data_IF_141924434582
#
_entry.id   IF_141924434582
#
_cell.length_a   1.000
_cell.length_b   1.000
_cell.length_c   1.000
_cell.angle_alpha   90.00
_cell.angle_beta   90.00
_cell.angle_gamma   90.00
#
_symmetry.space_group_name_H-M   'P 1'
#
loop_
_entity.id
_entity.type
_entity.pdbx_description
1 polymer ?
#
# COMPACT_ATOMS: atom_id res chain seq x y z
N UNK A 1 20.51 -8.76 -10.35
CA UNK A 1 19.55 -8.16 -9.81
C UNK A 1 18.88 -6.44 -9.90
N UNK A 2 17.43 -6.79 -10.52
CA UNK A 2 17.03 -5.29 -10.75
C UNK A 2 16.52 -4.83 -9.41
N UNK A 3 17.39 -3.70 -8.92
CA UNK A 3 17.01 -3.55 -7.48
C UNK A 3 15.27 -2.96 -7.71
N UNK A 4 14.45 -3.39 -6.95
CA UNK A 4 13.07 -3.21 -6.27
C UNK A 4 12.87 -1.64 -6.08
N UNK A 5 11.34 -0.88 -6.87
CA UNK A 5 11.28 0.59 -6.59
C UNK A 5 9.73 0.20 -5.67
N UNK A 6 9.89 1.63 -4.83
CA UNK A 6 8.61 1.91 -3.99
C UNK A 6 7.44 2.50 -4.77
N UNK A 7 6.31 2.04 -4.68
CA UNK A 7 5.12 2.91 -4.63
C UNK A 7 4.31 3.04 -4.00
N UNK A 8 3.98 4.99 -3.97
CA UNK A 8 2.99 5.20 -2.63
C UNK A 8 1.91 4.98 -3.37
N UNK A 9 0.92 4.73 -2.80
CA UNK A 9 -0.60 5.55 -3.64
C UNK A 9 -1.53 6.19 -2.46
N UNK A 10 -1.41 7.55 -2.49
CA UNK A 10 -1.53 8.90 -1.97
C UNK A 10 -3.02 9.49 -2.91
N UNK A 11 -3.76 8.88 -3.30
CA UNK A 11 -4.69 9.39 -4.38
C UNK A 11 -6.29 9.43 -3.61
N UNK A 12 -5.95 8.39 -2.46
CA UNK A 12 -7.94 8.69 -1.86
C UNK A 12 -8.32 9.90 -1.25
N UNK A 13 -9.60 10.45 -1.58
CA UNK A 13 -9.97 11.63 -1.12
C UNK A 13 -10.27 11.60 0.33
N UNK A 14 -10.21 10.54 1.44
CA UNK A 14 -10.08 10.92 2.54
C UNK A 14 -11.49 11.25 3.11
N UNK A 15 -12.85 10.93 2.52
CA UNK A 15 -14.08 11.14 3.03
C UNK A 15 -14.80 10.86 3.84
N UNK A 16 -14.15 9.48 4.93
CA UNK A 16 -14.30 8.83 6.17
C UNK A 16 -13.51 9.64 7.45
N UNK A 17 -12.50 10.40 6.94
CA UNK A 17 -11.86 11.68 7.90
C UNK A 17 -12.20 13.05 7.43
N UNK A 18 -13.78 13.01 6.95
CA UNK A 18 -14.30 14.61 6.92
C UNK A 18 -14.75 14.80 7.98
N UNK A 19 -14.70 16.26 8.83
CA UNK A 19 -14.10 17.62 7.96
C UNK A 19 -12.71 17.48 8.11
N UNK A 20 -11.83 17.15 8.63
CA UNK A 20 -10.27 17.09 8.25
C UNK A 20 -9.69 17.02 6.86
N UNK A 21 -10.15 16.25 5.97
CA UNK A 21 -9.55 16.00 4.97
C UNK A 21 -10.45 17.61 3.41
N UNK A 22 -11.34 17.89 4.35
CA UNK A 22 -12.18 19.07 3.54
C UNK A 22 -11.19 20.38 2.96
N UNK A 23 -9.92 20.68 3.34
CA UNK A 23 -8.48 21.65 3.23
C UNK A 23 -7.36 20.91 2.64
N UNK A 24 -7.08 19.82 3.54
CA UNK A 24 -5.84 18.73 2.89
C UNK A 24 -6.30 17.34 2.36
N UNK A 25 -5.54 17.00 1.82
CA UNK A 25 -4.85 15.33 1.69
C UNK A 25 -4.96 14.83 3.05
N UNK A 26 -5.70 13.56 3.03
CA UNK A 26 -5.52 13.05 4.02
C UNK A 26 -3.77 12.22 4.36
N UNK A 27 -2.98 12.17 3.69
CA UNK A 27 -1.68 11.46 4.02
C UNK A 27 -0.76 13.11 4.50
N UNK A 28 -1.11 13.78 4.55
CA UNK A 28 -0.42 15.32 5.28
C UNK A 28 -1.34 15.42 6.41
N UNK A 29 -2.34 14.81 6.76
CA UNK A 29 -2.83 14.68 8.39
C UNK A 29 -1.71 14.35 9.35
N UNK A 30 -1.69 15.01 10.30
CA UNK A 30 -0.65 14.35 11.79
C UNK A 30 -1.03 13.36 11.79
N UNK A 31 -0.16 11.81 11.92
CA UNK A 31 0.38 10.91 12.77
C UNK A 31 0.88 11.10 13.78
N UNK A 32 0.49 11.05 15.37
CA UNK A 32 1.18 12.08 16.81
C UNK A 32 1.94 13.34 16.39
N UNK A 33 3.34 13.12 15.77
CA UNK A 33 4.16 14.51 15.55
C UNK A 33 4.90 14.71 14.14
N UNK A 34 4.22 13.96 12.73
CA UNK A 34 4.86 13.93 11.41
C UNK A 34 3.50 13.83 10.74
N UNK A 35 3.62 13.74 9.37
CA UNK A 35 2.31 13.68 8.33
C UNK A 35 3.00 12.21 7.72
N UNK A 36 1.46 11.87 7.64
CA UNK A 36 1.30 9.98 7.84
C UNK A 36 1.94 10.07 6.55
N UNK A 37 1.97 10.53 5.89
CA UNK A 37 2.77 10.40 4.45
C UNK A 37 4.68 9.57 4.83
N UNK A 38 5.22 10.10 5.52
CA UNK A 38 6.41 10.16 6.13
C UNK A 38 6.43 8.55 7.02
N UNK A 39 5.13 7.72 7.37
CA UNK A 39 5.11 6.58 7.68
C UNK A 39 5.88 5.82 6.49
N UNK A 40 4.97 6.05 5.44
CA UNK A 40 4.81 4.85 4.39
C UNK A 40 6.04 4.95 3.60
N UNK A 41 6.49 6.67 3.71
CA UNK A 41 8.25 6.72 2.91
C UNK A 41 9.04 5.76 3.80
N UNK A 42 8.73 6.30 5.18
CA UNK A 42 9.93 5.32 6.18
C UNK A 42 9.94 3.96 5.85
N UNK A 43 9.09 2.83 5.84
CA UNK A 43 8.53 2.01 5.64
C UNK A 43 9.70 1.79 4.13
N UNK A 44 9.28 2.11 3.31
CA UNK A 44 10.65 2.23 1.75
C UNK A 44 11.66 2.07 2.37
N UNK A 45 11.94 3.25 3.22
CA UNK A 45 13.21 3.99 3.31
C UNK A 45 13.74 2.65 4.02
N UNK A 46 13.65 2.02 5.00
CA UNK A 46 14.01 0.86 5.82
C UNK A 46 13.90 -0.38 5.06
N UNK A 47 13.44 -0.51 4.08
CA UNK A 47 13.42 -1.64 3.67
C UNK A 47 14.80 -1.30 2.47
N UNK A 48 15.14 -0.43 2.11
CA UNK A 48 16.30 0.21 1.47
C UNK A 48 15.89 0.54 0.27
N UNK A 49 14.65 0.28 -0.06
CA UNK A 49 13.92 1.41 -1.73
C UNK A 49 14.30 2.29 -1.30
N UNK A 50 15.18 3.36 -2.45
CA UNK A 50 15.59 4.46 -2.60
C UNK A 50 14.84 5.06 -3.83
N UNK A 51 13.83 4.56 -4.90
CA UNK A 51 13.65 5.21 -6.48
C UNK A 51 12.12 4.82 -5.17
N UNK A 52 11.64 5.99 -5.67
CA UNK A 52 9.74 6.40 -5.00
C UNK A 52 8.90 6.53 -6.29
N UNK A 53 7.97 6.16 -6.70
CA UNK A 53 6.93 6.98 -7.02
C UNK A 53 5.52 7.25 -5.99
N UNK A 54 5.35 8.51 -5.75
CA UNK A 54 3.58 8.81 -5.15
C UNK A 54 2.93 9.07 -6.17
N UNK A 55 2.21 8.49 -6.26
CA UNK A 55 0.76 8.33 -6.99
C UNK A 55 -0.78 9.26 -5.93
N UNK A 56 -0.42 10.57 -6.59
CA UNK A 56 -1.44 11.40 -5.97
C UNK A 56 -3.11 11.70 -6.75
N UNK A 57 -3.85 12.17 -6.03
CA UNK A 57 -5.32 12.32 -6.41
C UNK A 57 -5.47 13.72 -6.49
N UNK A 58 -6.11 14.05 -7.35
CA UNK A 58 -6.83 15.79 -6.98
C UNK A 58 -6.11 16.67 -6.66
N UNK A 59 -6.29 17.72 -6.35
CA UNK A 59 -5.79 18.90 -6.60
C UNK A 59 -4.57 19.22 -5.26
N UNK A 60 -3.73 18.15 -4.19
CA UNK A 60 -3.39 18.40 -3.78
C UNK A 60 -1.45 18.31 -3.75
N UNK A 61 -1.36 18.20 -4.96
CA UNK A 61 -0.16 17.90 -5.32
C UNK A 61 0.88 18.88 -5.07
N UNK A 62 0.80 20.30 -5.20
CA UNK A 62 1.54 21.73 -4.74
C UNK A 62 1.82 21.28 -3.28
N UNK A 63 1.20 21.08 -2.06
CA UNK A 63 0.88 20.40 -0.49
C UNK A 63 2.30 19.43 -0.70
N UNK A 64 2.27 18.38 -1.36
CA UNK A 64 3.45 17.35 -1.42
C UNK A 64 4.75 17.57 -1.89
N UNK A 65 4.52 18.41 -3.13
CA UNK A 65 5.62 18.91 -3.37
C UNK A 65 6.67 19.81 -2.58
N UNK A 66 6.11 20.56 -1.48
CA UNK A 66 6.57 21.58 -1.00
C UNK A 66 7.15 20.87 0.67
N UNK A 67 6.37 19.67 0.77
CA UNK A 67 6.53 19.02 1.68
C UNK A 67 7.85 18.07 1.23
N UNK A 68 7.94 17.56 0.42
CA UNK A 68 8.89 16.22 0.02
C UNK A 68 10.33 16.37 -1.33
N UNK A 69 9.68 17.49 -1.44
CA UNK A 69 10.28 17.81 -2.86
C UNK A 69 10.39 16.76 -4.26
N UNK A 70 11.81 16.20 -4.16
CA UNK A 70 12.30 15.41 -5.02
C UNK A 70 12.94 14.05 -4.44
N UNK A 71 12.92 14.27 -2.89
CA UNK A 71 12.95 13.53 -1.71
C UNK A 71 14.69 13.67 -1.40
N UNK A 72 15.50 14.14 -2.26
CA UNK A 72 16.68 13.89 -1.64
C UNK A 72 17.56 14.41 -0.50
N UNK A 73 16.48 14.87 0.34
CA UNK A 73 16.60 15.22 1.63
C UNK A 73 16.46 14.32 2.91
N UNK A 74 15.95 13.19 1.99
CA UNK A 74 15.30 12.17 3.01
C UNK A 74 16.07 10.79 2.35
N UNK A 75 17.43 10.89 1.61
CA UNK A 75 17.67 10.11 1.26
C UNK A 75 17.15 9.22 -0.13
N UNK A 76 16.00 10.00 -1.05
CA UNK A 76 15.05 9.35 -1.21
C UNK A 76 15.31 9.90 -2.93
N UNK A 77 15.20 9.39 -3.86
CA UNK A 77 14.63 9.80 -5.20
C UNK A 77 12.69 9.87 -5.68
N UNK A 78 12.21 10.57 -5.54
CA UNK A 78 11.09 10.82 -5.53
C UNK A 78 10.45 11.54 -7.07
N UNK A 79 9.04 10.10 -7.48
CA UNK A 79 9.10 11.04 -8.35
C UNK A 79 7.51 10.90 -8.46
N UNK A 80 6.66 11.89 -9.13
CA UNK A 80 4.95 12.29 -8.97
C UNK A 80 4.00 11.53 -10.12
N UNK A 81 3.21 10.75 -9.83
CA UNK A 81 2.17 10.50 -10.62
C UNK A 81 0.65 11.00 -10.08
N UNK A 82 -0.34 11.23 -11.43
CA UNK A 82 -1.60 12.27 -10.84
C UNK A 82 -2.44 10.79 -11.21
N UNK A 83 -3.52 10.57 -10.86
CA UNK A 83 -4.88 9.71 -10.98
C UNK A 83 -6.09 11.10 -10.81
N UNK A 84 -6.49 11.28 -12.32
CA UNK A 84 -7.36 12.04 -12.55
C UNK A 84 -9.28 11.64 -11.88
N UNK A 85 -9.31 10.35 -11.58
CA UNK A 85 -10.33 9.85 -11.16
C UNK A 85 -10.04 8.94 -10.26
N UNK A 86 -10.89 8.51 -8.89
CA UNK A 86 -10.82 7.60 -7.97
C UNK A 86 -11.27 6.35 -8.44
N UNK A 87 -10.24 5.44 -9.52
CA UNK A 87 -10.65 4.35 -9.85
C UNK A 87 -10.02 3.46 -9.37
N UNK A 88 -9.64 3.31 -8.18
CA UNK A 88 -9.11 2.00 -7.58
C UNK A 88 -7.32 2.19 -7.67
N UNK A 89 -7.31 1.16 -6.37
CA UNK A 89 -6.09 1.11 -6.84
C UNK A 89 -4.90 0.33 -7.41
N UNK A 90 -5.84 -0.54 -8.12
CA UNK A 90 -5.01 -1.30 -9.55
C UNK A 90 -4.60 -0.23 -10.91
N UNK A 91 -5.90 0.60 -10.70
CA UNK A 91 -5.61 2.28 -11.75
C UNK A 91 -4.36 2.80 -11.46
N UNK A 92 -4.31 3.22 -9.70
CA UNK A 92 -3.58 3.94 -9.61
C UNK A 92 -2.70 3.37 -10.13
N UNK A 93 -2.00 2.28 -9.80
CA UNK A 93 -0.50 1.66 -9.95
C UNK A 93 -0.43 1.52 -11.27
N UNK A 94 -1.23 0.97 -12.40
CA UNK A 94 -1.20 1.34 -13.66
C UNK A 94 0.11 2.31 -14.19
N UNK A 95 -0.51 3.45 -13.55
CA UNK A 95 0.30 4.64 -13.98
C UNK A 95 1.75 4.83 -13.76
N UNK A 96 1.77 3.72 -12.85
CA UNK A 96 3.61 4.11 -12.39
C UNK A 96 4.82 2.68 -13.56
N UNK A 97 3.82 2.03 -14.26
CA UNK A 97 4.43 1.07 -15.43
C UNK A 97 5.88 1.48 -16.18
N UNK A 98 5.73 2.72 -16.43
CA UNK A 98 6.61 3.73 -17.23
C UNK A 98 7.86 4.12 -16.10
N UNK A 99 7.49 3.87 -14.84
CA UNK A 99 8.27 4.17 -13.73
C UNK A 99 9.19 2.63 -13.39
N UNK A 100 8.00 1.61 -13.05
CA UNK A 100 9.01 0.56 -12.65
C UNK A 100 9.67 -0.09 -13.53
N UNK A 101 9.56 0.02 -14.94
CA UNK A 101 10.59 -0.50 -16.34
C UNK A 101 10.78 -1.76 -16.29
N UNK A 102 9.97 -2.89 -15.89
CA UNK A 102 10.36 -4.40 -15.45
C UNK A 102 11.12 -4.76 -14.30
N UNK A 103 11.21 -3.77 -13.46
CA UNK A 103 11.71 -3.88 -12.15
C UNK A 103 10.49 -4.67 -10.99
N UNK A 104 10.50 -5.97 -9.67
CA UNK A 104 10.28 -6.01 -8.72
C UNK A 104 9.45 -4.25 -8.22
N UNK A 105 8.24 -4.40 -7.64
CA UNK A 105 7.24 -3.38 -6.52
C UNK A 105 7.06 -3.37 -5.37
N UNK A 106 7.36 -2.64 -4.44
CA UNK A 106 6.99 -2.58 -3.32
C UNK A 106 6.11 -1.53 -3.36
N UNK A 107 4.50 -1.93 -3.10
CA UNK A 107 3.07 -0.59 -2.96
C UNK A 107 3.14 -0.89 -1.45
N UNK A 108 3.18 0.34 -1.14
CA UNK A 108 2.08 0.61 0.25
C UNK A 108 1.22 1.57 -0.06
N UNK A 109 0.33 1.18 0.64
CA UNK A 109 -1.40 2.35 0.82
C UNK A 109 -0.25 3.56 1.76
N UNK A 110 -1.02 5.26 1.36
CA UNK A 110 0.09 6.07 2.04
C UNK A 110 -0.49 6.55 3.81
N UNK A 111 -1.97 5.87 4.05
CA UNK A 111 -2.44 5.70 5.20
C UNK A 111 -2.19 4.28 6.10
N UNK A 112 -1.15 3.50 5.25
CA UNK A 112 -0.95 1.87 6.17
C UNK A 112 0.83 2.21 6.77
N UNK A 113 0.60 1.94 7.94
CA UNK A 113 1.80 2.32 8.91
C UNK A 113 2.11 0.70 9.20
N UNK A 114 3.55 0.26 9.35
CA UNK A 114 4.14 -0.52 10.02
C UNK A 114 4.92 -0.17 10.74
N UNK A 115 4.97 -1.10 12.22
CA UNK A 115 6.18 -0.51 13.15
C UNK A 115 7.12 -1.00 12.64
N UNK A 116 7.64 -2.35 12.36
CA UNK A 116 8.62 -2.71 11.67
C UNK A 116 8.89 -2.73 10.18
N UNK A 117 10.20 -3.06 10.32
CA UNK A 117 10.66 -3.04 8.71
C UNK A 117 10.29 -4.57 7.84
N UNK A 118 9.90 -4.59 6.81
CA UNK A 118 9.43 -5.74 6.16
C UNK A 118 10.58 -6.20 4.95
N UNK A 119 11.76 -5.79 5.69
CA UNK A 119 12.95 -5.51 4.48
C UNK A 119 13.40 -7.24 4.40
N UNK A 120 13.27 -8.02 6.02
CA UNK A 120 13.45 -10.15 5.05
C UNK A 120 12.83 -10.31 4.66
N UNK A 121 11.29 -9.86 4.54
CA UNK A 121 10.51 -10.09 3.90
C UNK A 121 10.63 -9.84 1.64
N UNK A 122 11.16 -8.88 1.72
CA UNK A 122 11.92 -7.99 0.37
C UNK A 122 12.91 -8.91 0.01
N UNK A 123 13.82 -8.86 0.58
CA UNK A 123 14.91 -9.76 0.43
C UNK A 123 14.73 -11.07 -0.06
N UNK A 124 13.50 -11.90 0.50
CA UNK A 124 12.82 -13.26 0.35
C UNK A 124 12.50 -13.58 -1.05
N UNK A 125 11.51 -11.66 -1.32
CA UNK A 125 11.04 -11.97 -2.21
C UNK A 125 11.48 -11.75 -3.30
N UNK A 126 12.93 -10.90 -3.56
CA UNK A 126 13.79 -10.63 -4.45
C UNK A 126 14.88 -11.96 -5.18
N UNK A 127 14.77 -13.02 -4.42
CA UNK A 127 15.09 -14.48 -4.60
C UNK A 127 13.88 -15.20 -4.88
N UNK A 128 12.76 -15.51 -4.36
CA UNK A 128 12.25 -16.45 -4.58
C UNK A 128 11.29 -16.52 -6.24
N UNK A 129 12.17 -17.34 -6.81
CA UNK A 129 11.53 -17.52 -8.13
C UNK A 129 9.82 -18.64 -8.49
N UNK A 130 9.53 -18.54 -7.19
CA UNK A 130 8.12 -19.28 -7.35
C UNK A 130 6.96 -18.40 -6.89
N UNK A 131 7.30 -17.04 -6.31
CA UNK A 131 5.87 -16.28 -6.22
C UNK A 131 6.66 -15.45 -6.57
N UNK A 132 5.08 -14.59 -7.74
CA UNK A 132 5.37 -13.02 -7.97
C UNK A 132 4.48 -11.96 -7.29
N UNK A 133 3.62 -12.71 -6.30
CA UNK A 133 3.01 -11.31 -4.89
C UNK A 133 2.89 -12.08 -3.86
N UNK A 134 3.41 -11.18 -3.28
CA UNK A 134 3.83 -11.58 -2.06
C UNK A 134 2.61 -10.15 -1.07
N UNK A 135 1.51 -11.24 -0.19
CA UNK A 135 0.52 -9.96 0.49
C UNK A 135 0.50 -10.45 1.82
N UNK A 136 0.70 -9.22 2.46
CA UNK A 136 1.30 -8.93 3.94
C UNK A 136 -0.30 -9.21 4.95
N UNK A 137 -0.98 -10.38 5.94
CA UNK A 137 -1.92 -10.33 6.06
C UNK A 137 -1.94 -9.89 7.35
N UNK A 138 -2.52 -9.46 8.17
CA UNK A 138 -2.84 -9.37 9.41
C UNK A 138 -4.31 -9.54 10.22
N UNK A 139 -4.85 -10.72 11.22
CA UNK A 139 -5.81 -10.47 11.94
C UNK A 139 -6.64 -9.40 12.61
N UNK A 140 -7.51 -9.04 12.42
CA UNK A 140 -8.32 -7.74 12.36
C UNK A 140 -9.64 -8.13 13.19
N UNK A 141 -10.22 -7.42 14.02
CA UNK A 141 -11.14 -7.99 14.95
C UNK A 141 -12.67 -7.21 14.08
N UNK A 142 -12.40 -6.55 13.17
CA UNK A 142 -14.06 -6.46 11.87
C UNK A 142 -12.92 -6.21 10.81
N UNK A 143 -13.53 -7.52 9.91
CA UNK A 143 -12.74 -7.44 8.49
C UNK A 143 -13.79 -6.87 7.31
N UNK A 144 -14.91 -6.26 7.43
CA UNK A 144 -15.53 -6.10 6.74
C UNK A 144 -15.36 -4.82 5.88
N UNK A 145 -14.09 -3.94 6.02
CA UNK A 145 -13.47 -2.84 5.48
C UNK A 145 -12.70 -3.28 4.68
N UNK A 146 -12.02 -4.32 4.77
CA UNK A 146 -10.72 -5.18 4.05
C UNK A 146 -10.98 -5.95 2.71
N UNK A 147 -10.06 -6.70 2.06
CA UNK A 147 -9.41 -7.22 1.16
C UNK A 147 -9.69 -8.93 2.30
N UNK A 148 -9.94 -9.83 2.26
CA UNK A 148 -10.02 -10.88 2.75
C UNK A 148 -9.26 -12.15 2.62
N UNK A 149 -8.00 -12.32 3.06
CA UNK A 149 -7.69 -13.74 2.45
C UNK A 149 -8.45 -15.03 3.21
N UNK A 150 -8.49 -16.02 2.80
CA UNK A 150 -8.73 -17.45 3.86
C UNK A 150 -7.84 -18.32 3.32
N UNK A 151 -6.95 -19.04 4.15
CA UNK A 151 -5.79 -19.66 4.35
C UNK A 151 -6.17 -21.65 4.45
N UNK A 152 -5.45 -22.27 3.78
CA UNK A 152 -5.66 -23.48 4.33
C UNK A 152 -4.63 -24.41 5.03
N UNK A 153 -4.23 -24.99 6.02
CA UNK A 153 -3.43 -25.57 6.71
C UNK A 153 -2.44 -25.46 7.05
N UNK A 154 -1.39 -25.39 5.71
CA UNK A 154 -0.37 -25.20 5.18
C UNK A 154 -0.09 -23.44 5.21
N UNK A 155 -1.32 -22.47 5.52
CA UNK A 155 -0.81 -20.75 5.26
C UNK A 155 -1.06 -20.39 3.95
N UNK A 156 -1.38 -21.54 2.51
CA UNK A 156 -1.59 -20.96 1.56
C UNK A 156 -2.85 -20.77 1.40
N UNK A 157 -3.04 -19.25 0.71
CA UNK A 157 -4.26 -18.52 0.00
C UNK A 157 -5.20 -19.42 -0.73
N UNK A 158 -6.18 -19.41 -0.43
CA UNK A 158 -7.03 -20.40 -1.17
C UNK A 158 -8.44 -19.59 -1.80
N UNK A 159 -8.85 -18.28 -0.84
CA UNK A 159 -9.41 -17.68 -1.40
C UNK A 159 -9.35 -16.22 -0.90
N UNK A 160 -10.13 -15.32 -1.91
CA UNK A 160 -9.74 -13.58 -1.67
C UNK A 160 -10.99 -13.21 -1.98
N UNK A 161 -11.46 -12.18 -1.30
CA UNK A 161 -12.63 -11.08 -1.32
C UNK A 161 -12.17 -9.83 -0.83
N UNK A 162 -12.98 -8.69 -2.03
CA UNK A 162 -12.90 -7.54 -1.52
C UNK A 162 -14.62 -7.13 -0.42
N UNK A 163 -14.22 -6.46 0.66
CA UNK A 163 -14.84 -6.03 1.47
C UNK A 163 -16.83 -7.00 1.69
N UNK A 164 -16.12 -8.01 1.96
CA UNK A 164 -17.25 -9.72 1.77
C UNK A 164 -17.84 -9.16 3.51
N UNK A 165 -19.41 -9.58 2.84
CA UNK A 165 -19.92 -9.22 4.32
C UNK A 165 -20.17 -10.72 5.16
N UNK A 166 -19.74 -10.15 6.45
CA UNK A 166 -19.45 -11.62 7.25
C UNK A 166 -18.63 -12.38 7.08
N UNK A 167 -17.77 -12.11 6.51
CA UNK A 167 -16.75 -13.47 6.00
C UNK A 167 -16.62 -14.07 7.49
N UNK A 168 -16.20 -15.59 7.52
CA UNK A 168 -15.64 -16.42 8.49
C UNK A 168 -14.12 -16.49 8.37
N UNK A 169 -13.11 -15.49 7.66
CA UNK A 169 -11.97 -15.56 7.93
C UNK A 169 -11.83 -14.26 8.57
N UNK A 170 -10.64 -13.75 9.48
CA UNK A 170 -10.82 -12.18 9.79
C UNK A 170 -8.84 -11.90 9.50
N UNK A 171 -8.26 -12.77 8.62
CA UNK A 171 -6.93 -12.28 7.65
C UNK A 171 -7.27 -11.07 7.00
N UNK A 172 -7.55 -10.09 7.27
CA UNK A 172 -7.38 -9.18 6.72
C UNK A 172 -6.15 -8.98 5.52
N UNK A 173 -6.12 -8.54 4.32
CA UNK A 173 -4.93 -8.21 3.59
C UNK A 173 -4.67 -6.92 4.00
N UNK A 174 -3.33 -6.25 3.90
CA UNK A 174 -3.06 -4.87 4.66
C UNK A 174 -2.78 -3.91 3.40
N UNK A 175 -2.37 -2.83 3.48
CA UNK A 175 -1.94 -1.96 2.26
C UNK A 175 -0.32 -2.27 1.51
N UNK A 176 0.19 -3.30 2.01
CA UNK A 176 1.49 -3.20 1.61
C UNK A 176 1.49 -4.65 0.47
N UNK A 177 2.32 -4.90 -0.77
CA UNK A 177 1.99 -5.58 -1.54
C UNK A 177 3.80 -5.54 -1.98
N UNK A 178 4.24 -6.80 -2.65
CA UNK A 178 5.46 -6.93 -3.39
C UNK A 178 4.92 -7.33 -4.70
N UNK A 179 5.13 -6.99 -5.57
CA UNK A 179 4.74 -7.79 -6.65
C UNK A 179 6.52 -7.56 -8.27
N UNK A 180 5.98 -8.87 -8.43
CA UNK A 180 7.19 -9.00 -9.71
C UNK A 180 6.42 -7.98 -11.14
N UNK A 181 7.12 -7.47 -12.23
CA UNK A 181 6.55 -6.83 -12.84
C UNK A 181 5.13 -6.98 -13.74
N UNK A 182 5.49 -9.04 -13.61
CA UNK A 182 3.87 -9.53 -13.87
C UNK A 182 2.63 -8.64 -13.75
N UNK A 183 2.75 -7.90 -12.68
CA UNK A 183 1.24 -7.36 -12.39
C UNK A 183 0.62 -6.42 -13.12
N UNK A 184 1.51 -5.54 -14.31
CA UNK A 184 1.14 -4.49 -15.32
C UNK A 184 0.45 -5.25 -16.28
N UNK A 185 0.91 -6.55 -16.79
CA UNK A 185 0.38 -7.17 -17.76
C UNK A 185 -1.26 -7.75 -17.23
N UNK A 186 -1.05 -8.14 -15.90
CA UNK A 186 -3.02 -8.34 -15.51
C UNK A 186 -3.41 -6.95 -15.05
N UNK A 187 -3.23 -5.93 -14.74
CA UNK A 187 -3.73 -4.76 -14.68
C UNK A 187 -3.87 -4.21 -15.95
N UNK A 188 -3.20 -4.43 -17.29
CA UNK A 188 -3.54 -4.02 -18.57
C UNK A 188 -4.47 -4.45 -19.22
N UNK A 189 -4.52 -6.14 -19.20
CA UNK A 189 -5.87 -6.66 -19.34
C UNK A 189 -6.61 -6.51 -18.40
N UNK A 190 -6.96 -6.16 -17.09
CA UNK A 190 -8.31 -6.13 -16.62
C UNK A 190 -8.85 -5.13 -17.21
N UNK A 191 -8.23 -3.53 -17.24
CA UNK A 191 -8.37 -2.55 -17.99
C UNK A 191 -8.90 -2.76 -19.19
N UNK A 192 -8.49 -3.32 -20.64
CA UNK A 192 -8.81 -3.68 -21.40
C UNK A 192 -10.53 -4.85 -21.92
N UNK A 193 -10.62 -5.53 -20.49
CA UNK A 193 -12.11 -6.15 -20.38
C UNK A 193 -12.81 -5.18 -19.59
N UNK A 194 -12.56 -3.79 -19.40
CA UNK A 194 -13.24 -2.72 -18.45
C UNK A 194 -13.83 -3.68 -17.46
N UNK A 195 -13.21 -4.96 -16.22
CA UNK A 195 -13.17 -5.62 -14.74
C UNK A 195 -13.36 -4.25 -14.11
N UNK A 196 -14.52 -3.95 -13.83
CA UNK A 196 -14.53 -3.03 -12.72
C UNK A 196 -15.51 -3.46 -11.61
N UNK A 197 -15.70 -3.22 -10.43
CA UNK A 197 -16.31 -3.50 -9.79
C UNK A 197 -17.77 -2.51 -9.72
N UNK A 198 -18.83 -2.98 -9.30
CA UNK A 198 -20.20 -1.85 -8.90
C UNK A 198 -19.54 -0.63 -8.26
N UNK A 199 -18.36 -0.34 -7.70
CA UNK A 199 -18.21 0.87 -7.29
C UNK A 199 -16.98 1.78 -8.33
N UNK A 200 -17.09 0.68 -9.19
CA UNK A 200 -16.85 1.80 -10.39
C UNK A 200 -15.00 1.50 -10.37
N UNK A 201 -14.20 0.82 -9.41
CA UNK A 201 -12.86 0.63 -9.15
C UNK A 201 -12.70 -1.44 -9.85
N UNK A 202 -11.03 -0.45 -10.21
CA UNK A 202 -10.62 -1.43 -10.59
C UNK A 202 -9.73 -2.33 -9.38
N UNK A 203 -10.21 -3.09 -8.84
CA UNK A 203 -9.78 -3.71 -7.42
C UNK A 203 -8.58 -4.45 -7.50
N UNK A 204 -7.74 -3.74 -6.60
CA UNK A 204 -6.28 -4.79 -6.56
C UNK A 204 -6.45 -6.28 -6.00
N UNK A 205 -7.20 -6.32 -4.99
CA UNK A 205 -8.10 -7.82 -5.02
C UNK A 205 -8.49 -8.72 -6.28
N UNK A 206 -8.69 -8.29 -6.99
CA UNK A 206 -8.92 -9.07 -8.41
C UNK A 206 -7.75 -9.06 -8.99
N UNK A 207 -7.15 -8.49 -9.24
CA UNK A 207 -5.24 -8.78 -9.76
C UNK A 207 -4.66 -9.29 -8.95
N UNK A 208 -4.80 -9.49 -7.14
CA UNK A 208 -3.97 -10.69 -6.40
C UNK A 208 -4.80 -11.82 -6.55
N UNK A 209 -6.03 -12.26 -7.11
CA UNK A 209 -6.42 -13.26 -7.50
C UNK A 209 -6.07 -13.93 -8.43
N UNK A 210 -6.04 -13.25 -9.66
CA UNK A 210 -4.65 -13.99 -10.77
C UNK A 210 -3.77 -14.46 -10.54
N UNK A 211 -2.63 -13.99 -9.44
CA UNK A 211 -1.58 -14.59 -8.84
C UNK A 211 -1.96 -16.06 -7.80
N UNK A 212 -2.59 -15.62 -7.27
CA UNK A 212 -3.57 -17.30 -6.53
C UNK A 212 -3.45 -18.14 -7.10
N UNK A 213 -4.72 -17.69 -8.24
CA UNK A 213 -5.20 -18.54 -9.56
C UNK A 213 -3.84 -19.77 -10.18
N UNK A 214 -3.10 -18.89 -10.22
CA UNK A 214 -1.47 -19.41 -10.82
C UNK A 214 -0.81 -19.94 -9.83
N UNK A 215 -1.22 -20.06 -8.66
CA UNK A 215 -0.19 -20.29 -7.42
C UNK A 215 0.96 -19.75 -7.03
N UNK A 216 1.25 -18.72 -7.71
CA UNK A 216 2.01 -17.33 -7.76
C UNK A 216 1.95 -16.36 -6.11
N UNK A 217 1.14 -16.21 -5.91
CA UNK A 217 0.30 -15.59 -4.63
C UNK A 217 0.86 -16.09 -3.49
N UNK A 218 1.98 -15.56 -2.61
CA UNK A 218 2.08 -16.14 -0.88
C UNK A 218 1.61 -14.47 0.23
N UNK A 219 0.80 -15.41 1.08
CA UNK A 219 0.67 -14.87 2.36
C UNK A 219 1.37 -14.94 2.88
N UNK A 220 1.70 -13.29 3.91
CA UNK A 220 2.74 -13.11 5.18
C UNK A 220 1.72 -12.65 6.07
N UNK A 221 2.33 -13.24 6.95
CA UNK A 221 1.69 -13.34 8.26
C UNK A 221 2.75 -12.59 8.77
N UNK A 222 2.31 -11.49 9.93
CA UNK A 222 3.68 -10.74 10.24
C UNK A 222 2.82 -10.22 11.90
N UNK A 223 3.63 -10.27 12.87
CA UNK A 223 3.14 -10.06 14.28
C UNK A 223 3.07 -8.39 14.86
N UNK A 224 4.49 -7.53 14.01
CA UNK A 224 4.30 -6.26 14.56
C UNK A 224 3.08 -5.59 14.12
N UNK A 225 2.65 -4.47 14.70
CA UNK A 225 1.59 -3.72 15.11
C UNK A 225 1.79 -3.08 13.53
N UNK A 226 0.27 -2.86 13.09
CA UNK A 226 0.11 -2.25 11.69
C UNK A 226 -1.16 -1.11 12.07
N UNK A 227 -1.58 -0.20 11.57
CA UNK A 227 -3.02 0.54 11.31
C UNK A 227 -2.97 0.85 10.05
N UNK A 228 -4.26 0.81 9.88
CA UNK A 228 -4.86 1.76 8.82
C UNK A 228 -5.74 2.89 9.02
N UNK A 229 -5.23 3.92 8.94
CA UNK A 229 -5.24 5.49 9.66
C UNK A 229 -6.63 6.33 8.48
N UNK A 230 -7.50 5.39 8.26
CA UNK A 230 -8.82 5.52 7.41
C UNK A 230 -9.94 6.46 7.71
N UNK A 231 -9.88 6.55 9.20
CA UNK A 231 -10.84 7.14 9.83
C UNK A 231 -10.60 7.87 11.18
N UNK A 232 -11.47 8.73 11.70
CA UNK A 232 -10.86 9.75 12.71
C UNK A 232 -10.58 8.78 13.56
N UNK A 233 -11.25 7.55 14.25
CA UNK A 233 -11.03 6.84 15.34
C UNK A 233 -9.59 5.91 15.35
N UNK A 234 -9.44 5.89 13.99
CA UNK A 234 -8.33 5.22 13.79
C UNK A 234 -6.69 6.06 13.71
N UNK A 235 -7.49 7.24 13.03
CA UNK A 235 -6.11 8.20 13.21
C UNK A 235 -5.46 8.72 14.55
N UNK A 236 -7.07 8.22 15.78
CA UNK A 236 -6.21 8.95 17.02
C UNK A 236 -6.16 7.82 17.11
N UNK A 237 -6.07 6.56 17.34
CA UNK A 237 -5.74 5.28 18.00
C UNK A 237 -4.24 5.41 17.33
N UNK A 238 -3.87 5.58 16.47
CA UNK A 238 -2.60 5.25 15.59
C UNK A 238 -1.87 6.31 15.97
N UNK A 239 -2.14 7.24 15.91
CA UNK A 239 -1.48 8.41 16.72
C UNK A 239 -0.45 8.02 18.10
N UNK A 240 -1.58 7.48 19.29
CA UNK A 240 -1.17 7.01 20.77
C UNK A 240 -0.49 6.14 20.55
N UNK A 241 -0.72 4.87 19.08
CA UNK A 241 0.51 3.76 19.32
C UNK A 241 1.46 4.24 18.81
N UNK A 242 1.70 4.87 17.50
CA UNK A 242 3.15 5.83 17.26
C UNK A 242 3.68 6.53 18.33
N UNK A 243 3.30 6.78 19.34
CA UNK A 243 4.13 7.69 20.32
C UNK A 243 4.53 7.06 21.51
N UNK A 244 3.67 5.58 21.09
CA UNK A 244 4.74 4.55 22.12
C UNK A 244 5.46 4.01 21.12
N UNK A 245 5.67 3.83 19.70
CA UNK A 245 7.21 3.04 19.38
C UNK A 245 8.32 3.59 19.56
N UNK A 246 7.96 4.88 20.25
CA UNK A 246 9.86 5.30 21.18
C UNK A 246 11.27 5.43 19.59
N UNK A 247 10.61 5.33 18.83
CA UNK A 247 12.18 5.30 17.22
C UNK A 247 12.20 6.43 16.84
N UNK A 248 12.00 7.51 17.29
CA UNK A 248 12.60 8.39 16.83
C UNK A 248 11.61 9.22 14.95
N UNK A 249 12.65 9.85 15.03
CA UNK A 249 11.88 10.48 13.44
C UNK A 249 12.15 9.23 12.88
N UNK A 250 10.28 9.09 11.88
CA UNK A 250 10.63 7.73 11.03
C UNK A 250 11.04 7.73 9.91
N UNK A 251 11.06 9.05 9.25
CA UNK A 251 11.77 9.16 8.28
C UNK A 251 13.05 10.26 8.26
N UNK A 252 14.16 9.28 7.51
CA UNK A 252 15.75 9.95 8.01
C UNK A 252 15.75 11.26 6.85
N UNK A 253 16.16 11.81 7.82
CA UNK A 253 16.25 13.37 7.11
C UNK A 253 14.49 14.87 7.23
N UNK A 254 13.76 13.96 7.96
CA UNK A 254 12.65 14.97 8.09
C UNK A 254 12.96 15.48 9.14
#
# INVERSE_FOLDING_TARGET
MQETCGIVLAGGMGTRLMPLTTSMNKHLLPVYDEPMIFKSLASLQRMGIKDVMIVLGGHSGNSFFHLLGDGHRFGLSIRYAFQEKAGGIAEALSLTKGFVRGRNVAVILGDNLFEESMKNHLDRFETDSKFDCYLFLKKVPDPSEFGIAWLDENGSITKMLEKPDNPDSNMAITGLYFYSAEVFELIDKSLELGAYSDRGELEITDINRFFMDQGKAKGILFDCHWADCGTIDALIETSVLVKNWNKGPWLIGA
#
